data_IF_844679010394
#
_entry.id   IF_844679010394
#
_cell.length_a   1.000
_cell.length_b   1.000
_cell.length_c   1.000
_cell.angle_alpha   90.00
_cell.angle_beta   90.00
_cell.angle_gamma   90.00
#
_symmetry.space_group_name_H-M   'P 1'
#
loop_
_entity.id
_entity.type
_entity.pdbx_description
1 polymer ?
#
# COMPACT_ATOMS: atom_id res chain seq x y z
N UNK A 1 -19.38 11.25 -9.19
CA UNK A 1 -18.66 11.63 -8.19
C UNK A 1 -18.63 9.92 -6.65
N UNK A 2 -17.70 9.09 -6.90
CA UNK A 2 -17.39 8.29 -5.82
C UNK A 2 -17.21 8.63 -4.26
N UNK A 3 -18.27 8.74 -3.36
CA UNK A 3 -18.33 9.02 -1.95
C UNK A 3 -18.55 7.49 -1.28
N UNK A 4 -17.94 7.83 -0.02
CA UNK A 4 -17.62 6.64 1.00
C UNK A 4 -19.36 6.63 1.60
N UNK A 5 -19.56 5.39 1.87
CA UNK A 5 -21.01 5.17 2.43
C UNK A 5 -21.13 5.69 3.61
N UNK A 6 -20.75 6.66 4.25
CA UNK A 6 -20.98 7.01 5.60
C UNK A 6 -20.30 8.52 5.22
N UNK A 7 -20.55 9.63 6.07
CA UNK A 7 -19.95 11.03 5.91
C UNK A 7 -19.44 10.63 7.41
N UNK A 8 -18.23 11.47 7.55
CA UNK A 8 -17.47 12.03 8.77
C UNK A 8 -18.42 12.50 10.25
N UNK A 9 -18.30 12.02 11.09
CA UNK A 9 -19.27 12.92 12.67
C UNK A 9 -18.94 14.27 12.39
N UNK A 10 -19.97 14.87 12.83
CA UNK A 10 -20.24 15.98 12.84
C UNK A 10 -18.67 16.27 14.10
N UNK A 11 -18.89 15.68 15.37
CA UNK A 11 -17.59 16.11 16.35
C UNK A 11 -16.47 15.42 16.37
N UNK A 12 -15.71 15.84 16.06
CA UNK A 12 -14.31 14.77 15.80
C UNK A 12 -13.14 14.93 17.43
N UNK A 13 -12.96 14.18 17.87
CA UNK A 13 -12.54 14.42 19.31
C UNK A 13 -10.83 15.09 19.07
N UNK A 14 -10.47 16.37 20.10
CA UNK A 14 -8.90 17.03 20.20
C UNK A 14 -8.14 16.32 19.62
N UNK A 15 -8.01 14.84 20.44
CA UNK A 15 -6.45 14.03 19.87
C UNK A 15 -6.66 13.92 18.92
N UNK A 16 -7.79 13.16 18.23
CA UNK A 16 -7.65 13.00 16.94
C UNK A 16 -7.47 13.94 15.84
N UNK A 17 -8.00 14.88 16.30
CA UNK A 17 -7.76 16.08 15.57
C UNK A 17 -6.02 16.64 14.82
N UNK A 18 -5.78 15.80 15.85
CA UNK A 18 -4.14 16.48 15.84
C UNK A 18 -3.03 15.29 15.09
N UNK A 19 -4.07 14.17 15.42
CA UNK A 19 -3.53 12.77 14.13
C UNK A 19 -3.57 13.34 12.69
N UNK A 20 -5.27 14.01 12.63
CA UNK A 20 -5.44 14.49 11.04
C UNK A 20 -4.32 15.18 10.68
N UNK A 21 -4.08 16.28 12.09
CA UNK A 21 -3.26 17.45 10.74
C UNK A 21 -1.77 17.61 10.65
N UNK A 22 -1.39 16.42 11.56
CA UNK A 22 -0.01 15.34 11.58
C UNK A 22 -0.40 14.95 10.26
N UNK A 23 -0.72 13.70 9.75
CA UNK A 23 -1.00 13.41 8.52
C UNK A 23 -1.68 14.30 7.21
N UNK A 24 -2.37 15.42 7.23
CA UNK A 24 -2.25 16.80 6.36
C UNK A 24 -0.76 17.11 5.84
N UNK A 25 0.10 17.58 7.08
CA UNK A 25 1.14 18.02 7.28
C UNK A 25 2.55 17.48 6.46
N UNK A 26 2.33 15.72 6.43
CA UNK A 26 3.16 14.92 6.14
C UNK A 26 2.67 14.57 4.38
N UNK A 27 1.18 14.26 4.54
CA UNK A 27 0.70 14.30 2.94
C UNK A 27 0.61 15.00 2.20
N UNK A 28 0.11 16.20 2.75
CA UNK A 28 -0.41 17.56 1.75
C UNK A 28 -2.05 17.30 1.26
N UNK A 29 -2.31 16.20 1.84
CA UNK A 29 -3.68 16.20 1.60
C UNK A 29 -4.72 16.19 2.56
N UNK A 30 -5.28 16.26 2.53
CA UNK A 30 -6.69 15.71 4.08
C UNK A 30 -7.46 14.76 3.88
N UNK A 31 -7.08 13.49 4.13
CA UNK A 31 -7.09 12.11 4.31
C UNK A 31 -8.77 11.48 4.58
N UNK A 32 -9.50 11.67 3.96
CA UNK A 32 -10.85 11.17 4.61
C UNK A 32 -10.93 10.38 5.47
N UNK A 33 -10.01 8.96 5.46
CA UNK A 33 -9.73 7.87 6.07
C UNK A 33 -9.78 8.24 7.72
N UNK A 34 -8.90 9.37 8.35
CA UNK A 34 -8.67 9.54 9.79
C UNK A 34 -10.14 10.23 10.11
N UNK A 35 -10.89 11.03 9.21
CA UNK A 35 -12.43 11.71 9.49
C UNK A 35 -13.23 10.73 9.89
N UNK A 36 -12.98 9.19 9.04
CA UNK A 36 -14.09 8.39 8.91
C UNK A 36 -13.95 7.84 9.96
N UNK A 37 -12.40 7.13 10.30
CA UNK A 37 -12.63 6.46 11.71
C UNK A 37 -12.65 7.30 13.26
N UNK A 38 -12.87 8.83 13.08
CA UNK A 38 -13.30 9.46 14.42
C UNK A 38 -14.63 8.84 14.84
N UNK A 39 -15.29 8.18 14.02
CA UNK A 39 -16.79 7.13 14.26
C UNK A 39 -16.31 6.03 15.33
N UNK A 40 -15.41 5.75 15.45
CA UNK A 40 -14.71 4.53 16.54
C UNK A 40 -13.44 5.27 16.61
N UNK A 41 -13.01 5.89 17.50
CA UNK A 41 -11.49 6.38 18.17
C UNK A 41 -10.71 5.20 18.32
N UNK A 42 -10.87 4.23 19.14
CA UNK A 42 -10.09 3.59 19.12
C UNK A 42 -9.51 2.31 17.85
N UNK A 43 -10.42 2.57 17.12
CA UNK A 43 -9.88 2.35 15.25
C UNK A 43 -8.74 3.57 15.04
N UNK A 44 -9.39 4.35 15.17
CA UNK A 44 -8.37 5.66 14.52
C UNK A 44 -6.65 5.73 15.34
N UNK A 45 -7.05 5.47 16.90
CA UNK A 45 -5.87 5.65 17.43
C UNK A 45 -4.97 4.08 17.08
N UNK A 46 -5.80 2.96 17.20
CA UNK A 46 -4.49 1.55 16.44
C UNK A 46 -4.40 1.43 15.61
N UNK A 47 -4.92 2.36 14.06
CA UNK A 47 -4.60 2.58 12.87
C UNK A 47 -3.14 3.31 12.26
N UNK A 48 -3.52 4.68 13.11
CA UNK A 48 -2.96 5.23 13.22
C UNK A 48 -1.24 4.74 13.88
N UNK A 49 -1.36 3.97 14.87
CA UNK A 49 0.19 3.37 15.66
C UNK A 49 0.62 2.26 14.26
N UNK A 50 -0.25 1.46 14.16
CA UNK A 50 0.08 1.17 13.18
C UNK A 50 0.46 1.68 11.73
N UNK A 51 0.00 2.52 11.29
CA UNK A 51 0.65 3.27 10.17
C UNK A 51 2.07 4.52 10.08
N UNK A 52 2.09 4.55 11.71
CA UNK A 52 3.24 5.39 12.14
C UNK A 52 4.76 4.17 12.60
N UNK A 53 4.31 2.83 13.01
CA UNK A 53 5.64 2.10 13.46
C UNK A 53 5.61 1.29 12.50
N UNK A 54 4.93 0.79 11.31
CA UNK A 54 5.53 0.00 10.04
C UNK A 54 6.90 0.28 9.36
N UNK A 55 7.84 -0.26 9.15
CA UNK A 55 9.09 0.46 8.48
C UNK A 55 8.56 1.04 7.15
N UNK A 56 9.79 2.07 7.36
CA UNK A 56 9.74 2.56 5.83
C UNK A 56 11.25 2.84 5.39
N UNK A 57 11.93 2.09 6.14
CA UNK A 57 13.26 1.55 6.07
C UNK A 57 14.06 0.95 7.36
N UNK A 58 14.74 -0.29 7.24
CA UNK A 58 15.37 -1.22 8.28
C UNK A 58 16.61 -1.95 7.67
N UNK A 59 17.44 -1.41 8.52
CA UNK A 59 19.18 -2.19 7.65
C UNK A 59 18.97 -2.13 6.22
N UNK A 60 19.39 -3.15 6.07
CA UNK A 60 19.35 -3.92 4.26
C UNK A 60 17.64 -3.70 3.42
N UNK A 61 17.04 -3.69 4.30
CA UNK A 61 15.07 -3.34 4.01
C UNK A 61 15.35 -1.95 3.19
N UNK A 62 15.60 -0.76 2.03
CA UNK A 62 15.93 -0.15 2.12
C UNK A 62 14.33 0.38 1.43
N UNK A 63 14.44 2.27 1.03
CA UNK A 63 13.09 2.70 0.61
C UNK A 63 12.48 2.16 -0.11
N UNK A 64 13.47 1.60 -1.54
CA UNK A 64 12.34 1.15 -2.48
C UNK A 64 12.04 -0.19 -2.66
N UNK A 65 12.76 -1.57 -2.17
CA UNK A 65 11.99 -2.26 -1.60
C UNK A 65 10.50 -2.50 -1.20
N UNK A 66 10.68 -1.46 0.25
CA UNK A 66 9.85 -1.21 0.41
C UNK A 66 8.66 -0.27 0.05
N UNK A 67 8.77 0.37 -1.06
CA UNK A 67 7.99 1.01 -2.09
C UNK A 67 7.49 0.41 -2.79
N UNK A 68 8.08 -0.57 -3.49
CA UNK A 68 7.65 -1.92 -4.34
C UNK A 68 6.91 -3.10 -3.88
N UNK A 69 6.90 -3.62 -2.18
CA UNK A 69 6.06 -4.12 -1.72
C UNK A 69 4.42 -3.86 -1.58
N UNK A 70 4.54 -2.24 -1.20
CA UNK A 70 3.53 -1.29 -1.25
C UNK A 70 2.38 -1.56 -2.30
N UNK A 71 3.30 -1.25 -3.47
CA UNK A 71 2.80 -0.86 -4.90
C UNK A 71 2.07 -2.42 -5.11
N UNK A 72 2.79 -3.20 -5.17
CA UNK A 72 2.51 -4.68 -5.61
C UNK A 72 1.51 -4.83 -4.66
N UNK A 73 0.98 -4.90 -3.31
CA UNK A 73 0.05 -5.24 -2.65
C UNK A 73 -1.23 -4.34 -2.88
N UNK A 74 -1.19 -3.43 -3.09
CA UNK A 74 -1.93 -2.29 -3.58
C UNK A 74 -2.49 -2.63 -5.16
N UNK A 75 -2.05 -2.69 -5.75
CA UNK A 75 -2.44 -3.57 -6.70
C UNK A 75 -3.03 -4.78 -6.62
N UNK A 76 -2.32 -5.66 -6.31
CA UNK A 76 -2.88 -7.18 -6.04
C UNK A 76 -4.46 -7.03 -5.24
N UNK A 77 -4.58 -6.30 -4.70
CA UNK A 77 -5.92 -5.75 -3.68
C UNK A 77 -6.65 -5.06 -4.68
N UNK A 78 -6.28 -4.78 -5.58
CA UNK A 78 -7.33 -3.38 -5.81
C UNK A 78 -8.04 -2.21 -5.84
N UNK A 79 -7.14 -1.77 -4.32
CA UNK A 79 -7.49 -0.77 -3.41
C UNK A 79 -7.35 0.50 -4.32
N UNK A 80 -8.27 1.24 -4.47
CA UNK A 80 -8.29 2.78 -5.69
C UNK A 80 -7.07 3.57 -4.37
N UNK A 81 -7.43 4.23 -3.22
CA UNK A 81 -7.06 4.91 -2.23
C UNK A 81 -5.61 4.39 -1.96
N UNK A 82 -5.31 2.97 -1.90
CA UNK A 82 -3.74 2.17 -1.36
C UNK A 82 -2.98 2.92 -2.73
N UNK A 83 -3.47 2.55 -3.98
CA UNK A 83 -2.96 2.30 -5.43
C UNK A 83 -2.43 4.12 -5.12
N UNK A 84 -3.15 5.12 -5.47
CA UNK A 84 -3.23 6.19 -5.38
C UNK A 84 -2.32 6.84 -4.31
N UNK A 85 -2.25 6.14 -2.86
CA UNK A 85 -1.40 6.60 -1.92
C UNK A 85 0.38 5.92 -1.99
N UNK A 86 0.16 5.11 -2.19
CA UNK A 86 1.69 4.24 -2.53
C UNK A 86 2.01 4.57 -4.32
N UNK A 87 1.37 4.86 -5.03
CA UNK A 87 1.95 5.17 -6.48
C UNK A 87 2.61 7.05 -6.26
N UNK A 88 1.88 7.93 -5.61
CA UNK A 88 2.49 8.98 -5.02
C UNK A 88 3.91 9.07 -5.26
N UNK A 89 4.43 9.58 -5.75
CA UNK A 89 6.54 10.62 -5.37
C UNK A 89 7.22 8.71 -5.95
N UNK A 90 6.54 7.51 -6.66
CA UNK A 90 7.15 6.56 -6.69
C UNK A 90 8.85 6.53 -7.50
N UNK A 91 8.80 7.09 -8.17
CA UNK A 91 9.57 7.85 -9.12
C UNK A 91 11.16 8.04 -8.28
N UNK A 92 10.85 8.80 -7.14
CA UNK A 92 11.57 9.30 -6.00
C UNK A 92 12.37 8.17 -5.39
N UNK A 93 11.77 7.09 -5.42
CA UNK A 93 12.48 5.69 -5.12
C UNK A 93 13.18 4.77 -6.03
N UNK A 94 13.44 5.45 -7.29
CA UNK A 94 14.04 5.23 -8.33
C UNK A 94 13.51 4.36 -8.96
N UNK A 95 12.13 4.21 -8.58
CA UNK A 95 10.85 2.89 -9.56
C UNK A 95 10.84 3.73 -10.86
N UNK A 96 11.43 3.07 -12.31
CA UNK A 96 10.89 3.34 -13.34
C UNK A 96 9.48 2.87 -13.88
N UNK A 97 8.92 4.30 -14.74
CA UNK A 97 7.61 3.96 -15.61
C UNK A 97 7.26 2.60 -16.11
N UNK A 98 8.50 1.68 -16.96
CA UNK A 98 8.60 0.76 -16.84
C UNK A 98 8.04 -0.52 -16.20
N UNK A 99 9.24 -0.31 -15.30
CA UNK A 99 9.00 -1.06 -13.65
C UNK A 99 7.10 -0.82 -12.78
N UNK A 100 6.98 0.24 -12.94
CA UNK A 100 5.58 0.91 -12.66
C UNK A 100 4.56 -0.36 -13.51
N UNK A 101 4.85 -0.29 -14.61
CA UNK A 101 3.84 -0.99 -15.92
C UNK A 101 4.08 -2.47 -15.56
N UNK A 102 4.76 -2.80 -15.01
CA UNK A 102 4.75 -4.32 -14.35
C UNK A 102 3.97 -4.28 -13.07
N UNK A 103 4.41 -3.78 -12.33
CA UNK A 103 3.53 -3.53 -10.97
C UNK A 103 2.31 -3.49 -10.91
N UNK A 104 1.87 -3.07 -11.83
CA UNK A 104 0.52 -3.16 -12.52
C UNK A 104 -0.13 -3.69 -13.52
N UNK A 105 0.61 -4.66 -14.01
CA UNK A 105 0.45 -6.21 -14.67
C UNK A 105 0.22 -5.93 -16.43
N UNK A 106 0.65 -4.64 -16.44
CA UNK A 106 0.47 -4.09 -18.18
C UNK A 106 1.46 -4.84 -18.54
N UNK A 107 2.83 -4.84 -18.46
CA UNK A 107 4.29 -5.64 -18.74
C UNK A 107 4.38 -6.91 -17.95
N UNK A 108 4.73 -8.31 -18.38
CA UNK A 108 5.21 -9.08 -17.96
C UNK A 108 6.89 -8.70 -17.04
N UNK A 109 7.11 -9.52 -16.05
CA UNK A 109 8.07 -9.37 -15.41
C UNK A 109 9.58 -9.41 -16.57
N UNK A 110 9.15 -10.33 -17.60
CA UNK A 110 10.14 -10.69 -18.60
C UNK A 110 10.77 -9.35 -19.12
N UNK A 111 9.99 -8.71 -19.35
CA UNK A 111 10.22 -7.67 -20.16
C UNK A 111 11.14 -6.29 -19.35
N UNK A 112 11.34 -6.52 -18.49
CA UNK A 112 12.27 -5.47 -17.20
C UNK A 112 13.05 -6.72 -16.41
N UNK A 113 14.26 -6.13 -16.66
CA UNK A 113 15.64 -6.50 -16.21
C UNK A 113 16.57 -5.55 -15.02
N UNK A 114 15.26 -4.84 -15.21
CA UNK A 114 16.08 -4.05 -13.81
C UNK A 114 16.21 -4.45 -12.20
N UNK A 115 14.99 -5.25 -12.14
CA UNK A 115 14.75 -5.88 -11.30
C UNK A 115 15.80 -6.80 -10.21
N UNK A 116 16.29 -6.38 -9.16
CA UNK A 116 17.11 -8.00 -8.64
C UNK A 116 16.16 -9.18 -8.14
N UNK A 117 16.70 -10.07 -8.29
CA UNK A 117 16.22 -10.98 -7.57
C UNK A 117 15.23 -10.87 -6.28
N UNK A 118 15.72 -9.96 -5.19
CA UNK A 118 15.47 -9.65 -3.92
C UNK A 118 14.13 -8.97 -4.11
N UNK A 119 14.33 -7.98 -5.45
CA UNK A 119 13.05 -7.10 -4.86
C UNK A 119 11.62 -7.89 -5.48
N UNK A 120 12.00 -8.75 -6.68
CA UNK A 120 11.27 -9.93 -7.81
C UNK A 120 10.78 -10.78 -6.72
N UNK A 121 11.36 -11.16 -5.61
CA UNK A 121 11.09 -12.29 -4.29
C UNK A 121 10.14 -11.78 -3.14
N UNK A 122 10.01 -10.31 -2.92
CA UNK A 122 9.86 -9.50 -2.20
C UNK A 122 8.38 -9.08 -2.50
N UNK A 123 8.07 -8.67 -4.04
CA UNK A 123 6.91 -8.53 -4.44
C UNK A 123 6.13 -9.66 -4.85
N UNK A 124 6.57 -10.57 -5.18
CA UNK A 124 5.66 -12.39 -4.99
C UNK A 124 5.62 -12.21 -3.77
N UNK A 125 6.26 -12.51 -2.73
CA UNK A 125 5.44 -12.18 -1.37
C UNK A 125 4.38 -11.54 -1.13
N UNK A 126 4.29 -10.24 -1.30
CA UNK A 126 3.79 -9.55 -1.18
C UNK A 126 1.81 -9.77 -1.88
N UNK A 127 2.14 -10.47 -3.13
CA UNK A 127 1.02 -11.04 -3.95
C UNK A 127 0.75 -12.13 -3.01
N UNK A 128 1.35 -13.05 -2.57
CA UNK A 128 0.61 -14.72 -1.77
C UNK A 128 0.50 -13.77 -0.59
N UNK A 129 0.74 -12.83 0.47
CA UNK A 129 -0.08 -12.10 1.26
C UNK A 129 -1.22 -11.76 1.20
N UNK A 130 -1.62 -11.20 -0.01
CA UNK A 130 -2.72 -10.40 -0.73
C UNK A 130 -3.50 -11.28 -1.11
N UNK A 131 -3.26 -13.21 -1.13
CA UNK A 131 -4.71 -13.52 -1.81
C UNK A 131 -5.52 -14.25 -0.64
N UNK A 132 -6.77 -14.83 -1.52
CA UNK A 132 -7.41 -15.93 -0.66
C UNK A 132 -8.01 -16.97 -1.28
N UNK A 133 -7.73 -18.20 -0.37
CA UNK A 133 -6.81 -18.32 0.58
C UNK A 133 -5.65 -17.94 0.86
N UNK A 134 -5.00 -17.57 2.28
CA UNK A 134 -3.19 -17.48 1.58
C UNK A 134 -2.45 -18.11 2.00
N UNK A 135 -1.75 -19.26 0.85
CA UNK A 135 -1.19 -19.94 0.76
C UNK A 135 0.67 -19.82 0.13
N UNK A 136 1.70 -20.50 0.61
CA UNK A 136 2.81 -19.99 0.43
C UNK A 136 3.33 -21.42 0.25
N UNK A 137 3.93 -22.04 -1.30
CA UNK A 137 4.34 -23.04 -1.63
C UNK A 137 5.65 -23.12 -1.32
N UNK A 138 6.35 -24.60 -0.98
CA UNK A 138 7.32 -24.83 0.06
C UNK A 138 8.99 -23.91 -0.70
N UNK A 139 8.77 -24.22 -1.88
CA UNK A 139 9.38 -23.91 -2.98
C UNK A 139 10.17 -22.34 -3.06
N UNK A 140 8.65 -21.69 -2.44
CA UNK A 140 8.63 -20.19 -2.51
C UNK A 140 9.25 -19.44 -1.09
N UNK A 141 8.87 -20.46 -0.01
CA UNK A 141 9.46 -20.05 1.61
C UNK A 141 11.62 -20.38 1.36
N UNK A 142 11.70 -21.54 0.70
CA UNK A 142 12.77 -21.72 0.59
C UNK A 142 13.51 -20.28 -0.77
N UNK A 143 12.97 -20.05 -1.14
CA UNK A 143 13.57 -18.96 -2.06
C UNK A 143 13.33 -17.40 -0.84
N UNK A 144 12.35 -17.62 -0.02
CA UNK A 144 12.39 -16.38 0.26
C UNK A 144 13.07 -16.56 1.92
N UNK A 145 13.79 -17.70 2.43
CA UNK A 145 14.67 -17.47 3.38
C UNK A 145 16.10 -17.61 2.75
N UNK A 146 16.64 -17.25 1.42
CA UNK A 146 17.57 -17.60 0.83
C UNK A 146 17.79 -16.20 0.42
N UNK A 147 17.06 -15.58 0.58
CA UNK A 147 17.05 -13.76 -0.19
C UNK A 147 16.82 -13.05 1.35
N UNK A 148 15.96 -13.10 2.40
CA UNK A 148 15.68 -12.64 3.55
C UNK A 148 15.99 -12.90 5.06
N UNK A 149 16.76 -12.15 5.65
CA UNK A 149 16.66 -13.31 6.99
C UNK A 149 15.18 -12.65 7.67
N UNK A 150 15.36 -13.66 8.80
CA UNK A 150 14.14 -13.35 9.36
C UNK A 150 13.24 -12.34 9.85
N UNK A 151 14.21 -11.54 10.36
CA UNK A 151 13.80 -10.04 10.44
C UNK A 151 13.55 -9.26 9.45
N UNK A 152 13.70 -9.17 8.58
CA UNK A 152 13.26 -8.65 7.05
C UNK A 152 12.08 -9.60 6.65
N UNK A 153 11.62 -10.48 6.99
CA UNK A 153 10.71 -11.35 6.79
C UNK A 153 9.51 -10.82 7.20
N UNK A 154 9.80 -10.68 8.48
CA UNK A 154 8.63 -9.89 9.27
C UNK A 154 8.30 -8.64 8.94
N UNK A 155 9.50 -8.16 8.83
CA UNK A 155 9.16 -6.80 8.40
C UNK A 155 8.35 -6.45 6.67
N UNK A 156 8.61 -7.45 5.70
CA UNK A 156 8.16 -7.39 4.62
C UNK A 156 6.59 -8.07 5.13
N UNK A 157 6.22 -8.96 5.64
CA UNK A 157 4.81 -9.56 5.96
C UNK A 157 4.48 -8.20 6.38
N UNK A 158 4.68 -7.69 7.71
CA UNK A 158 3.72 -6.39 8.36
C UNK A 158 3.80 -5.36 7.50
N UNK A 159 4.77 -4.82 6.38
CA UNK A 159 4.46 -4.08 5.39
C UNK A 159 2.92 -4.36 4.42
N UNK A 160 3.12 -5.28 4.29
CA UNK A 160 2.01 -5.96 3.18
C UNK A 160 1.10 -6.01 4.05
N UNK A 161 1.02 -6.18 5.45
CA UNK A 161 -0.93 -6.48 6.35
C UNK A 161 -0.78 -5.48 6.58
N UNK A 162 -0.26 -4.38 6.49
CA UNK A 162 -0.69 -3.09 6.91
C UNK A 162 -1.55 -2.44 5.54
N UNK A 163 -1.02 -2.58 4.27
CA UNK A 163 -1.66 -2.35 2.76
C UNK A 163 -2.88 -3.39 2.55
N UNK A 164 -2.93 -4.46 2.90
CA UNK A 164 -4.51 -5.55 3.07
C UNK A 164 -5.02 -5.11 4.07
N UNK A 165 -4.55 -4.77 5.51
CA UNK A 165 -5.75 -3.83 6.44
C UNK A 165 -6.19 -2.86 5.79
N UNK A 166 -5.82 -1.46 5.10
CA UNK A 166 -5.82 -0.47 5.12
C UNK A 166 -7.06 -0.46 3.67
N UNK A 167 -6.90 -1.45 2.58
CA UNK A 167 -7.38 -1.84 1.53
C UNK A 167 -8.55 -2.62 1.73
N UNK A 168 -9.15 -3.04 2.82
CA UNK A 168 -10.15 -4.08 3.29
C UNK A 168 -10.67 -3.07 4.17
N UNK A 169 -10.49 -2.48 4.77
CA UNK A 169 -10.90 -1.15 5.57
C UNK A 169 -11.34 -0.29 5.17
N UNK A 170 -10.85 0.74 3.84
CA UNK A 170 -11.04 1.48 3.45
C UNK A 170 -12.74 1.03 2.07
N UNK A 171 -12.19 -0.32 1.45
CA UNK A 171 -12.89 -0.70 0.36
C UNK A 171 -14.90 -1.08 1.01
N UNK A 172 -14.63 -1.71 2.46
CA UNK A 172 -15.73 -1.57 3.11
C UNK A 172 -16.23 -0.62 3.31
N UNK A 173 -15.76 0.84 3.18
CA UNK A 173 -16.53 2.18 3.35
C UNK A 173 -16.43 2.68 2.08
N UNK A 174 -15.89 2.41 1.09
CA UNK A 174 -16.30 2.55 -0.17
C UNK A 174 -15.40 3.99 -0.24
N UNK A 175 -14.10 4.45 0.45
CA UNK A 175 -13.34 5.23 0.40
C UNK A 175 -12.80 5.44 -1.12
N UNK A 176 -13.02 6.67 -1.46
CA UNK A 176 -12.22 6.88 -3.13
C UNK A 176 -10.84 6.98 -3.25
N UNK A 177 -10.36 7.26 -4.14
CA UNK A 177 -8.93 7.73 -4.55
C UNK A 177 -8.70 9.04 -3.15
N UNK A 178 -7.00 8.88 -3.01
CA UNK A 178 -7.00 10.29 -2.25
C UNK A 178 -6.77 11.21 -2.98
N UNK A 179 -6.81 11.52 -4.10
CA UNK A 179 -6.69 12.73 -4.47
C UNK A 179 -5.00 13.16 -4.80
N UNK A 180 -3.66 11.84 -5.01
CA UNK A 180 -2.86 11.95 -5.61
C UNK A 180 -2.63 12.48 -6.88
N UNK A 181 -3.17 11.27 -7.32
CA UNK A 181 -2.93 11.29 -9.10
C UNK A 181 -4.24 11.58 -9.53
N UNK A 182 -4.13 13.42 -9.80
CA UNK A 182 -4.90 14.19 -10.33
C UNK A 182 -4.89 13.97 -11.90
N UNK A 183 -4.66 12.93 -12.70
CA UNK A 183 -4.28 12.39 -13.90
C UNK A 183 -4.50 11.26 -13.75
N UNK A 184 -5.51 10.62 -14.09
CA UNK A 184 -5.16 8.98 -14.41
C UNK A 184 -4.68 9.11 -15.65
N UNK A 185 -3.51 8.47 -16.09
CA UNK A 185 -3.26 8.87 -18.14
C UNK A 185 -3.27 6.82 -18.34
N UNK A 186 -3.65 6.28 -17.30
CA UNK A 186 -4.40 4.66 -17.99
C UNK A 186 -5.73 4.81 -18.57
N UNK A 187 -5.47 4.27 -19.83
CA UNK A 187 -5.99 4.20 -21.07
C UNK A 187 -6.92 3.13 -20.82
N UNK A 188 -8.10 2.89 -20.21
CA UNK A 188 -8.88 2.06 -19.81
C UNK A 188 -8.92 1.30 -21.38
N UNK A 189 -8.77 -0.02 -21.63
CA UNK A 189 -9.01 -1.31 -22.44
C UNK A 189 -10.45 -0.89 -22.62
N UNK A 190 -11.41 -0.80 -23.79
CA UNK A 190 -12.31 -0.63 -24.06
C UNK A 190 -12.84 -1.75 -24.12
N UNK A 191 -14.22 -2.07 -23.28
CA UNK A 191 -15.04 -2.57 -22.44
C UNK A 191 -15.78 -3.13 -23.86
N UNK A 192 -15.37 -4.57 -24.69
CA UNK A 192 -15.94 -5.09 -25.72
C UNK A 192 -17.13 -5.99 -25.36
#
# INVERSE_FOLDING_TARGET
MMKAFIDPPKHIPFYLKIGIWISRKVTGRDLLPGKLLAWYPKAAISSGIMEAMVAHKDGNLDKRILKLVRLRASFSLACPFCIDMNYYDYDQYGITAKELAVLQGINDFASVKTFSPREITAMEYAVLISRTPLQFPQEFISKLKAEFSEREIVILASTTAQVNYWARLLQAMGVPPAGFADHCDLKLPALS
#
